data_IF_574219534332
#
_entry.id   IF_574219534332
#
_cell.length_a   1.000
_cell.length_b   1.000
_cell.length_c   1.000
_cell.angle_alpha   90.00
_cell.angle_beta   90.00
_cell.angle_gamma   90.00
#
_symmetry.space_group_name_H-M   'P 1'
#
loop_
_entity.id
_entity.type
_entity.pdbx_description
1 polymer ?
#
# COMPACT_ATOMS: atom_id res chain seq x y z
N UNK A 1 18.67 3.06 -7.34
CA UNK A 1 18.34 3.84 -5.97
C UNK A 1 20.06 4.37 -6.34
N UNK A 2 19.87 5.79 -6.01
CA UNK A 2 20.80 6.49 -5.64
C UNK A 2 21.20 6.37 -4.33
N UNK A 3 22.33 5.74 -4.27
CA UNK A 3 22.81 5.90 -2.62
C UNK A 3 23.98 6.66 -2.51
N UNK A 4 23.95 7.46 -1.36
CA UNK A 4 25.04 9.14 -1.06
C UNK A 4 26.07 8.32 0.33
N UNK A 5 27.30 7.85 0.29
CA UNK A 5 27.77 8.11 1.64
C UNK A 5 28.30 8.73 2.54
N UNK A 6 27.22 8.84 3.69
CA UNK A 6 27.38 10.49 4.79
C UNK A 6 27.93 10.16 5.88
N UNK A 7 28.80 10.28 6.41
CA UNK A 7 29.73 9.99 7.63
C UNK A 7 30.09 8.09 8.04
N UNK A 8 30.89 7.65 6.88
CA UNK A 8 30.52 6.26 6.70
C UNK A 8 29.56 5.48 7.05
N UNK A 9 28.08 5.94 6.56
CA UNK A 9 27.45 5.06 6.32
C UNK A 9 26.48 5.43 4.78
N UNK A 10 26.29 3.97 3.87
CA UNK A 10 25.37 4.17 3.40
C UNK A 10 24.02 4.99 3.40
N UNK A 11 23.44 5.71 2.77
CA UNK A 11 22.49 6.90 3.07
C UNK A 11 21.06 6.59 2.18
N UNK A 12 20.04 6.45 1.56
CA UNK A 12 19.38 6.63 0.33
C UNK A 12 19.30 8.21 0.26
N UNK A 13 19.21 8.36 -1.11
CA UNK A 13 18.92 9.61 -1.72
C UNK A 13 17.55 9.91 -1.52
N UNK A 14 17.09 11.40 -0.87
CA UNK A 14 15.52 11.56 -0.53
C UNK A 14 15.29 12.76 -1.60
N UNK A 15 14.19 12.53 -2.00
CA UNK A 15 13.67 13.30 -3.01
C UNK A 15 12.60 14.26 -2.68
N UNK A 16 12.32 14.96 -2.66
CA UNK A 16 11.21 15.97 -2.52
C UNK A 16 10.31 15.79 -3.76
N UNK A 17 9.12 15.06 -3.27
CA UNK A 17 8.14 15.15 -4.35
C UNK A 17 6.78 16.08 -4.08
N UNK A 18 6.31 16.85 -5.52
CA UNK A 18 5.21 17.92 -5.70
C UNK A 18 3.90 17.52 -4.73
N UNK A 19 3.63 17.97 -3.60
CA UNK A 19 1.95 17.72 -3.42
C UNK A 19 1.30 17.78 -4.22
N UNK A 20 1.19 19.02 -4.71
CA UNK A 20 -0.46 19.28 -5.65
C UNK A 20 -0.15 18.25 -6.82
N UNK A 21 0.43 17.17 -7.13
CA UNK A 21 0.64 16.26 -8.26
C UNK A 21 0.03 14.93 -7.26
N UNK A 22 0.11 14.71 -5.97
CA UNK A 22 -0.98 13.36 -5.15
C UNK A 22 -2.38 13.97 -5.42
N UNK A 23 -2.94 11.94 -5.96
CA UNK A 23 -4.24 12.30 -6.01
C UNK A 23 -4.87 12.53 -4.48
N UNK A 24 -6.40 12.20 -4.68
CA UNK A 24 -7.19 12.60 -3.06
C UNK A 24 -7.00 11.06 -2.51
N UNK A 25 -6.18 11.52 -1.30
CA UNK A 25 -5.69 9.87 -0.60
C UNK A 25 -6.50 9.49 0.79
N UNK A 26 -6.75 8.03 1.58
CA UNK A 26 -7.44 8.11 2.28
C UNK A 26 -6.97 7.15 3.35
N UNK A 27 -6.96 7.33 4.31
CA UNK A 27 -6.54 6.05 5.73
C UNK A 27 -8.16 4.96 5.84
N UNK A 28 -7.77 3.93 5.96
CA UNK A 28 -8.86 3.44 7.12
C UNK A 28 -8.02 2.44 8.29
N UNK A 29 -8.07 2.60 9.42
CA UNK A 29 -8.10 1.34 9.53
C UNK A 29 -9.14 0.95 10.94
N UNK A 30 -8.92 -0.45 11.44
CA UNK A 30 -9.70 -1.00 12.26
C UNK A 30 -9.09 -0.86 13.58
N UNK A 31 -10.00 -0.65 14.47
CA UNK A 31 -10.29 0.24 15.81
C UNK A 31 -9.87 -1.22 16.55
N UNK A 32 -10.15 -2.08 16.34
CA UNK A 32 -10.85 -3.32 17.18
C UNK A 32 -8.94 -3.87 17.26
N UNK A 33 -8.20 -3.82 16.09
CA UNK A 33 -6.95 -4.67 15.57
C UNK A 33 -5.84 -4.26 16.48
N UNK A 34 -5.58 -4.47 17.22
CA UNK A 34 -3.90 -3.80 17.95
C UNK A 34 -2.95 -5.36 17.98
N UNK A 35 -3.14 -6.51 16.80
CA UNK A 35 -1.96 -7.70 17.10
C UNK A 35 -0.75 -7.12 16.22
N UNK A 36 -0.01 -7.32 17.04
CA UNK A 36 1.31 -7.15 16.72
C UNK A 36 2.52 -7.98 15.52
N UNK A 37 2.79 -6.70 14.52
CA UNK A 37 2.86 -6.76 13.40
C UNK A 37 3.91 -8.47 12.90
N UNK A 38 4.43 -8.72 14.37
CA UNK A 38 5.44 -9.72 13.70
C UNK A 38 4.54 -11.24 13.73
N UNK A 39 3.62 -11.51 13.92
CA UNK A 39 3.16 -12.61 13.41
C UNK A 39 2.66 -12.87 11.84
N UNK A 40 3.03 -11.71 11.35
CA UNK A 40 2.48 -11.90 9.59
C UNK A 40 3.71 -11.72 8.54
N UNK A 41 4.87 -11.99 9.08
CA UNK A 41 6.11 -12.14 8.37
C UNK A 41 6.58 -13.39 7.56
N UNK A 42 5.02 -14.13 7.86
CA UNK A 42 5.63 -15.35 6.53
C UNK A 42 7.32 -15.94 6.37
N UNK A 43 7.91 -15.71 7.01
CA UNK A 43 9.67 -16.01 6.74
C UNK A 43 10.10 -15.66 5.65
N UNK A 44 9.55 -13.82 4.91
CA UNK A 44 9.68 -13.67 3.75
C UNK A 44 11.52 -13.79 3.22
N UNK A 45 12.12 -13.14 4.65
CA UNK A 45 13.39 -13.21 4.64
C UNK A 45 14.60 -14.40 4.03
N UNK A 46 13.82 -15.37 4.83
CA UNK A 46 14.36 -16.74 4.81
C UNK A 46 13.68 -17.43 3.40
N UNK A 47 12.76 -17.23 2.95
CA UNK A 47 12.77 -17.58 1.32
C UNK A 47 13.56 -17.07 0.24
N UNK A 48 13.30 -15.72 0.49
CA UNK A 48 14.20 -15.01 -0.36
C UNK A 48 15.56 -15.22 -0.63
N UNK A 49 16.48 -15.45 0.46
CA UNK A 49 17.76 -15.74 0.91
C UNK A 49 17.49 -17.48 0.47
N UNK A 50 16.53 -18.54 0.59
CA UNK A 50 16.67 -19.45 -0.32
C UNK A 50 16.66 -19.55 -1.67
N UNK A 51 16.23 -18.36 -2.50
CA UNK A 51 16.30 -18.10 -4.23
C UNK A 51 14.95 -18.66 -4.56
N UNK A 52 13.44 -18.96 -3.46
CA UNK A 52 11.99 -18.68 -3.64
C UNK A 52 11.86 -18.10 -4.79
N UNK A 53 11.42 -18.72 -6.07
CA UNK A 53 11.67 -17.62 -7.58
C UNK A 53 10.24 -16.44 -7.15
N UNK A 54 9.11 -17.18 -6.64
CA UNK A 54 8.06 -16.63 -6.58
C UNK A 54 8.70 -15.29 -5.40
N UNK A 55 9.06 -15.35 -4.63
CA UNK A 55 9.48 -13.96 -3.52
C UNK A 55 10.81 -13.70 -4.20
N UNK A 56 11.49 -13.96 -4.56
CA UNK A 56 12.72 -12.99 -5.55
C UNK A 56 11.74 -12.03 -6.88
N UNK A 57 10.79 -12.96 -7.55
CA UNK A 57 10.31 -12.11 -8.80
C UNK A 57 9.17 -11.05 -7.99
N UNK A 58 8.33 -11.28 -6.92
CA UNK A 58 7.36 -10.35 -5.69
C UNK A 58 8.91 -9.53 -5.79
N UNK A 59 9.54 -9.36 -4.98
CA UNK A 59 10.53 -8.23 -4.84
C UNK A 59 10.63 -7.70 -5.48
N UNK A 60 11.60 -8.04 -7.40
CA UNK A 60 11.59 -7.28 -8.13
C UNK A 60 10.50 -6.45 -8.92
N UNK A 61 9.06 -7.33 -8.42
CA UNK A 61 7.97 -6.33 -9.06
C UNK A 61 8.03 -4.76 -7.76
N UNK A 62 7.77 -5.27 -6.98
CA UNK A 62 8.12 -3.96 -5.40
C UNK A 62 8.78 -3.24 -6.01
N UNK A 63 9.82 -3.58 -6.27
CA UNK A 63 10.95 -2.41 -6.83
C UNK A 63 10.54 -2.04 -8.03
N UNK A 64 9.92 -2.35 -9.44
CA UNK A 64 9.70 -2.14 -10.27
C UNK A 64 8.31 -0.81 -10.16
N UNK A 65 7.17 -1.81 -9.43
CA UNK A 65 5.74 -0.80 -9.17
C UNK A 65 6.26 0.73 -8.41
N UNK A 66 7.72 0.69 -7.55
CA UNK A 66 8.03 1.75 -6.73
C UNK A 66 8.48 3.04 -7.66
N UNK A 67 9.77 2.44 -8.60
CA UNK A 67 9.78 3.42 -9.74
C UNK A 67 8.49 4.08 -10.18
N UNK A 68 7.47 3.26 -11.28
CA UNK A 68 6.33 3.84 -11.81
C UNK A 68 5.85 4.57 -10.76
N UNK A 69 5.39 4.63 -9.75
CA UNK A 69 4.35 5.36 -9.00
C UNK A 69 5.37 6.44 -8.87
N UNK A 70 6.60 6.61 -8.13
CA UNK A 70 7.20 8.08 -8.05
C UNK A 70 6.63 8.73 -10.11
N UNK A 71 7.23 7.78 -11.52
CA UNK A 71 6.68 8.85 -12.34
C UNK A 71 5.05 9.19 -12.48
N UNK A 72 4.47 8.09 -12.28
CA UNK A 72 2.81 8.63 -12.02
C UNK A 72 2.53 9.65 -10.97
N UNK A 73 3.43 9.88 -9.99
CA UNK A 73 3.61 10.94 -9.53
C UNK A 73 3.83 12.27 -9.80
N UNK A 74 4.77 11.81 -10.47
CA UNK A 74 5.34 13.18 -11.26
C UNK A 74 5.34 13.65 -12.40
N UNK A 75 3.90 13.11 -12.87
CA UNK A 75 3.10 13.21 -14.15
C UNK A 75 1.71 13.63 -13.65
N UNK A 76 1.14 13.75 -12.56
CA UNK A 76 -0.17 13.54 -12.02
C UNK A 76 -0.67 12.52 -12.93
N UNK A 77 -0.24 11.40 -13.02
CA UNK A 77 -1.28 10.23 -13.52
C UNK A 77 -2.48 9.35 -12.41
N UNK A 78 -2.63 10.18 -11.84
CA UNK A 78 -3.88 9.47 -10.96
C UNK A 78 -4.57 7.86 -10.90
N UNK A 79 -4.90 7.96 -11.76
CA UNK A 79 -5.51 6.43 -12.21
C UNK A 79 -4.07 5.45 -12.45
N UNK A 80 -2.88 5.78 -12.85
CA UNK A 80 -2.48 4.71 -12.80
C UNK A 80 -1.78 4.76 -11.39
N UNK A 81 -1.49 6.10 -10.72
CA UNK A 81 -1.18 5.18 -9.18
C UNK A 81 -1.86 4.75 -8.46
N UNK A 82 -3.51 4.52 -8.75
CA UNK A 82 -4.72 4.23 -8.20
C UNK A 82 -4.05 2.37 -9.02
N UNK A 83 -4.24 1.96 -9.81
CA UNK A 83 -4.05 0.91 -10.16
C UNK A 83 -2.42 0.31 -9.69
N UNK A 84 -1.61 0.73 -9.44
CA UNK A 84 -0.02 0.10 -8.75
C UNK A 84 -0.18 0.21 -7.87
N UNK A 85 -1.14 1.09 -6.81
CA UNK A 85 -2.10 0.68 -5.01
C UNK A 85 -2.33 -0.83 -5.16
N UNK A 86 -2.91 -1.08 -5.98
CA UNK A 86 -3.97 -2.43 -5.78
C UNK A 86 -2.66 -3.40 -6.50
N UNK A 87 -2.14 -3.22 -7.61
CA UNK A 87 -1.01 -4.05 -8.22
C UNK A 87 0.40 -4.55 -6.83
N UNK A 88 0.07 -3.71 -5.99
CA UNK A 88 1.16 -3.77 -4.82
C UNK A 88 0.85 -4.56 -3.79
N UNK A 89 -0.56 -4.33 -3.67
CA UNK A 89 -1.30 -5.23 -2.33
C UNK A 89 -1.70 -6.57 -3.07
N UNK A 90 -2.16 -6.98 -4.47
CA UNK A 90 -2.27 -8.60 -5.19
C UNK A 90 -0.65 -9.14 -4.57
N UNK A 91 0.17 -8.63 -5.08
CA UNK A 91 2.09 -8.70 -5.30
C UNK A 91 2.20 -9.26 -3.79
N UNK A 92 2.00 -8.95 -2.96
CA UNK A 92 2.05 -9.27 -1.22
C UNK A 92 0.88 -10.72 -1.15
N UNK A 93 -0.17 -10.61 -1.57
CA UNK A 93 -1.27 -11.18 -1.32
C UNK A 93 -0.73 -12.59 -1.74
N UNK A 94 0.13 -12.69 -3.22
CA UNK A 94 0.63 -13.91 -3.52
C UNK A 94 1.43 -14.57 -3.22
N UNK A 95 2.30 -14.21 -1.81
CA UNK A 95 3.34 -14.45 -1.69
C UNK A 95 3.31 -14.38 -0.40
N UNK A 96 2.58 -13.94 0.33
CA UNK A 96 1.85 -13.81 2.05
C UNK A 96 0.32 -14.42 2.42
N UNK A 97 0.63 -15.01 3.19
CA UNK A 97 -1.07 -15.23 4.17
C UNK A 97 -1.19 -14.49 4.50
N UNK A 98 -2.12 -13.79 4.21
CA UNK A 98 -2.79 -12.28 5.12
C UNK A 98 -3.87 -12.37 5.69
N UNK A 99 -4.40 -12.30 6.82
CA UNK A 99 -5.22 -12.77 7.69
C UNK A 99 -6.70 -11.60 7.06
N UNK A 100 -7.42 -13.08 6.73
CA UNK A 100 -8.93 -12.32 5.94
C UNK A 100 -9.64 -11.24 6.28
N UNK A 101 -9.61 -11.00 7.75
CA UNK A 101 -10.14 -9.35 8.28
C UNK A 101 -9.66 -8.16 7.67
N UNK A 102 -8.68 -8.22 7.28
CA UNK A 102 -7.39 -7.20 6.60
C UNK A 102 -7.62 -7.28 5.26
N UNK A 103 -7.48 -8.69 4.52
CA UNK A 103 -7.89 -8.71 3.25
C UNK A 103 -9.36 -8.22 3.08
N UNK A 104 -10.50 -8.75 3.51
CA UNK A 104 -11.93 -7.93 3.38
C UNK A 104 -11.90 -6.21 3.36
N UNK A 105 -11.14 -5.22 4.44
CA UNK A 105 -11.04 -4.08 4.34
C UNK A 105 -10.48 -3.39 2.81
N UNK A 106 -9.56 -4.15 2.27
CA UNK A 106 -9.23 -3.81 0.92
C UNK A 106 -10.20 -4.10 -0.20
N UNK A 107 -11.06 -5.51 0.04
CA UNK A 107 -12.22 -5.65 -0.79
C UNK A 107 -13.25 -4.80 -1.15
N UNK A 108 -13.79 -4.80 0.52
CA UNK A 108 -14.70 -3.25 0.91
C UNK A 108 -14.23 -1.99 -0.34
N UNK A 109 -13.10 -1.73 0.19
CA UNK A 109 -12.76 -0.13 -0.18
C UNK A 109 -12.61 -0.26 -1.54
N UNK A 110 -12.21 -1.62 -2.73
CA UNK A 110 -12.17 -1.51 -3.71
C UNK A 110 -13.22 -1.72 -4.76
N UNK A 111 -14.34 -2.42 -3.49
CA UNK A 111 -16.28 -2.57 -3.74
C UNK A 111 -16.38 -1.43 -4.26
N UNK A 112 -16.02 -0.15 -3.37
CA UNK A 112 -16.28 1.43 -3.52
C UNK A 112 -15.79 2.01 -4.41
N UNK A 113 -14.74 1.25 -5.21
CA UNK A 113 -14.43 1.79 -6.52
C UNK A 113 -12.99 2.84 -6.03
N UNK A 114 -12.35 2.67 -5.22
CA UNK A 114 -10.86 3.57 -4.52
C UNK A 114 -9.63 2.25 -4.70
N UNK A 115 -9.01 2.80 -4.63
CA UNK A 115 -7.83 1.92 -4.56
C UNK A 115 -7.36 1.39 -3.46
N UNK A 116 -6.31 0.55 -2.96
CA UNK A 116 -6.33 0.39 -1.48
C UNK A 116 -5.19 -0.47 -1.65
N UNK A 117 -4.09 -0.49 -0.42
CA UNK A 117 -3.39 -1.54 0.01
C UNK A 117 -2.86 -1.30 1.69
N UNK A 118 -2.12 -2.03 1.85
CA UNK A 118 -1.72 -1.52 3.32
C UNK A 118 -0.69 -0.24 3.47
N UNK A 119 -1.15 0.09 4.64
CA UNK A 119 -0.29 1.41 4.70
C UNK A 119 0.50 0.76 5.49
N UNK A 120 1.19 -0.32 5.84
CA UNK A 120 2.09 -1.03 6.20
C UNK A 120 2.21 -2.42 7.00
N UNK A 121 2.13 -3.48 8.24
CA UNK A 121 2.14 -4.42 8.32
C UNK A 121 1.32 -4.95 8.06
N UNK A 122 -0.07 -4.33 8.00
CA UNK A 122 -1.46 -4.79 8.59
C UNK A 122 -2.78 -3.87 9.42
N UNK A 123 -3.65 -3.92 9.66
CA UNK A 123 -4.57 -3.17 10.53
C UNK A 123 -4.94 -1.94 10.44
N UNK A 124 -4.31 -1.26 9.20
CA UNK A 124 -4.60 -0.26 8.65
C UNK A 124 -4.76 -0.14 6.97
N UNK A 125 -5.33 0.65 5.84
CA UNK A 125 -4.94 0.42 4.19
C UNK A 125 -4.94 2.16 4.10
N UNK A 126 -4.36 2.07 3.41
CA UNK A 126 -4.09 3.45 2.28
C UNK A 126 -4.21 3.19 1.12
N UNK A 127 -5.16 4.28 0.29
CA UNK A 127 -5.57 4.28 -1.56
C UNK A 127 -5.65 5.86 -1.70
N UNK A 128 -6.36 5.61 -2.83
CA UNK A 128 -7.08 6.81 -3.65
C UNK A 128 -7.89 7.02 -4.20
N UNK A 129 -9.01 7.93 -3.66
CA UNK A 129 -10.13 8.24 -4.37
C UNK A 129 -10.57 9.11 -5.04
N UNK A 130 -11.57 9.04 -6.17
CA UNK A 130 -11.63 10.44 -7.07
C UNK A 130 -12.45 11.44 -6.68
N UNK A 131 -13.91 11.13 -5.94
CA UNK A 131 -14.43 12.54 -5.30
C UNK A 131 -15.04 12.28 -4.09
N UNK A 132 -15.79 13.69 -3.86
CA UNK A 132 -16.95 12.95 -2.21
C UNK A 132 -17.86 11.57 -2.61
N UNK A 133 -18.19 11.70 -3.81
CA UNK A 133 -19.21 10.75 -3.59
C UNK A 133 -18.51 9.11 -3.12
N UNK A 134 -17.29 8.67 -4.30
CA UNK A 134 -16.47 7.87 -3.70
C UNK A 134 -16.10 7.80 -1.91
N UNK A 135 -15.65 8.82 -2.03
CA UNK A 135 -15.56 8.84 -0.50
C UNK A 135 -16.60 8.66 0.74
N UNK A 136 -17.77 8.97 0.39
CA UNK A 136 -18.87 8.77 1.01
C UNK A 136 -19.39 7.13 1.48
N UNK A 137 -19.13 6.38 -0.03
CA UNK A 137 -19.41 4.93 -0.29
C UNK A 137 -18.27 4.45 0.58
N UNK A 138 -16.86 4.81 0.67
CA UNK A 138 -15.92 4.06 1.31
C UNK A 138 -16.16 4.39 2.75
N UNK A 139 -16.47 5.13 3.26
CA UNK A 139 -17.30 5.34 4.82
C UNK A 139 -18.21 4.38 4.81
N UNK A 140 -19.32 4.31 3.97
CA UNK A 140 -20.48 3.60 3.85
C UNK A 140 -20.09 1.83 4.21
N UNK A 141 -19.59 2.05 3.64
CA UNK A 141 -18.64 0.57 2.73
C UNK A 141 -18.19 -0.03 4.29
N UNK A 142 -16.97 0.27 5.00
CA UNK A 142 -15.66 0.50 5.57
C UNK A 142 -16.10 0.34 7.22
N UNK A 143 -17.33 1.43 7.44
CA UNK A 143 -17.85 1.65 8.70
C UNK A 143 -18.79 0.53 9.72
N UNK A 144 -19.18 -0.47 8.90
CA UNK A 144 -20.07 -1.15 9.72
C UNK A 144 -18.88 -2.55 9.72
N UNK A 145 -18.08 -3.04 8.98
CA UNK A 145 -16.66 -3.58 9.29
C UNK A 145 -16.23 -3.13 10.67
N UNK A 146 -15.95 -1.97 11.37
CA UNK A 146 -15.33 -1.90 12.47
C UNK A 146 -14.67 -0.67 12.02
N UNK A 147 -14.27 -0.40 10.62
CA UNK A 147 -13.30 0.56 10.48
C UNK A 147 -13.67 2.23 10.16
N UNK A 148 -12.67 2.55 10.78
CA UNK A 148 -12.64 4.47 10.89
C UNK A 148 -11.96 5.10 9.41
N UNK A 149 -12.19 5.21 8.24
CA UNK A 149 -11.85 6.35 7.25
C UNK A 149 -11.57 7.79 7.67
N UNK A 150 -10.38 7.94 7.13
CA UNK A 150 -9.79 9.70 7.46
C UNK A 150 -9.39 9.90 5.70
N UNK A 151 -9.49 10.54 5.63
CA UNK A 151 -9.19 11.73 4.34
C UNK A 151 -7.92 12.44 4.64
N UNK A 152 -7.12 12.14 3.72
CA UNK A 152 -5.52 12.59 3.92
C UNK A 152 -5.52 13.97 3.32
N UNK A 153 -6.15 14.50 2.31
CA UNK A 153 -5.81 15.09 1.51
C UNK A 153 -7.11 15.85 0.71
#
# INVERSE_FOLDING_TARGET
EAMSEEHGLLCGTYETLDPAKLPQLYLAFDQSVGEPTEVFHNNIRGRFNQGEASVVAAMQKFAALTVEARTAIAEGEHQRLATLIDENFDTRQSICQLPTGQVRMVELARAAGASAKFAGSGGAIVGTYTDASMLAELEATLSPAGCQVLKLS
#
